data_IF_443691292342
#
_entry.id   IF_443691292342
#
_cell.length_a   1.000
_cell.length_b   1.000
_cell.length_c   1.000
_cell.angle_alpha   90.00
_cell.angle_beta   90.00
_cell.angle_gamma   90.00
#
_symmetry.space_group_name_H-M   'P 1'
#
loop_
_entity.id
_entity.type
_entity.pdbx_description
1 polymer ?
#
# COMPACT_ATOMS: atom_id res chain seq x y z
N UNK A 1 -22.46 -13.67 -18.06
CA UNK A 1 -22.71 -13.14 -19.30
C UNK A 1 -21.01 -12.21 -18.83
N UNK A 2 -20.12 -12.42 -19.77
CA UNK A 2 -18.97 -11.58 -19.40
C UNK A 2 -19.27 -10.45 -20.59
N UNK A 3 -19.07 -8.84 -19.74
CA UNK A 3 -19.30 -7.97 -20.72
C UNK A 3 -17.32 -7.25 -20.84
N UNK A 4 -17.15 -6.67 -21.70
CA UNK A 4 -16.03 -6.10 -22.71
C UNK A 4 -16.07 -4.78 -22.57
N UNK A 5 -15.60 -3.99 -20.92
CA UNK A 5 -15.47 -2.67 -21.24
C UNK A 5 -14.37 -1.94 -21.17
N UNK A 6 -13.73 -1.29 -21.46
CA UNK A 6 -12.66 -0.21 -21.09
C UNK A 6 -12.55 0.16 -20.19
N UNK A 7 -11.27 0.63 -19.38
CA UNK A 7 -11.32 1.19 -17.96
C UNK A 7 -12.02 2.61 -18.14
N UNK A 8 -12.05 3.62 -18.91
CA UNK A 8 -12.59 4.85 -19.04
C UNK A 8 -14.39 4.68 -18.99
N UNK A 9 -14.87 3.44 -19.55
CA UNK A 9 -16.30 3.10 -19.57
C UNK A 9 -16.79 2.17 -18.38
N UNK A 10 -15.91 1.77 -17.43
CA UNK A 10 -15.63 1.22 -16.45
C UNK A 10 -16.05 1.90 -14.95
N UNK A 11 -15.23 3.09 -15.39
CA UNK A 11 -14.93 4.38 -14.54
C UNK A 11 -16.40 5.48 -14.98
N UNK A 12 -17.04 5.41 -16.09
CA UNK A 12 -18.70 5.93 -16.34
C UNK A 12 -19.20 5.35 -15.41
N UNK A 13 -19.89 3.55 -15.42
CA UNK A 13 -20.62 2.86 -15.32
C UNK A 13 -20.54 3.14 -13.32
N UNK A 14 -19.17 3.05 -12.92
CA UNK A 14 -18.82 3.30 -11.41
C UNK A 14 -19.80 4.85 -10.79
N UNK A 15 -19.19 5.51 -11.66
CA UNK A 15 -19.87 7.40 -11.49
C UNK A 15 -21.43 7.19 -11.12
N UNK A 16 -21.82 7.31 -12.52
CA UNK A 16 -23.47 6.66 -12.82
C UNK A 16 -23.98 5.75 -11.36
N UNK A 17 -23.28 4.98 -11.15
CA UNK A 17 -23.76 4.04 -9.84
C UNK A 17 -23.70 5.05 -8.26
N UNK A 18 -23.02 5.96 -8.33
CA UNK A 18 -22.75 6.86 -6.94
C UNK A 18 -24.14 7.88 -6.93
N UNK A 19 -24.94 7.91 -7.91
CA UNK A 19 -26.26 8.49 -8.51
C UNK A 19 -27.54 8.10 -8.08
N UNK A 20 -26.96 6.53 -8.34
CA UNK A 20 -28.09 5.34 -8.35
C UNK A 20 -29.00 5.59 -6.70
N UNK A 21 -30.60 5.72 -7.46
CA UNK A 21 -30.97 5.35 -5.73
C UNK A 21 -31.56 4.35 -5.44
N UNK A 22 -30.66 3.38 -6.00
CA UNK A 22 -31.10 1.58 -5.60
C UNK A 22 -29.81 0.67 -5.78
N UNK A 23 -29.96 -0.60 -5.52
CA UNK A 23 -28.95 -1.83 -5.47
C UNK A 23 -28.12 -1.29 -6.03
N UNK A 24 -26.75 -2.21 -5.81
CA UNK A 24 -26.35 -2.94 -6.96
C UNK A 24 -26.55 -3.71 -7.84
N UNK A 25 -27.54 -4.84 -7.10
CA UNK A 25 -28.23 -5.79 -8.25
C UNK A 25 -29.16 -5.69 -9.18
N UNK A 26 -30.07 -3.83 -9.26
CA UNK A 26 -30.80 -3.61 -10.03
C UNK A 26 -29.69 -2.41 -10.70
N UNK A 27 -28.84 -1.96 -10.54
CA UNK A 27 -28.19 -1.32 -11.79
C UNK A 27 -27.51 -2.27 -12.38
N UNK A 28 -26.73 -3.15 -11.63
CA UNK A 28 -26.37 -4.65 -12.74
C UNK A 28 -27.24 -5.09 -13.48
N UNK A 29 -28.34 -5.24 -13.29
CA UNK A 29 -29.33 -5.82 -14.06
C UNK A 29 -29.44 -5.05 -15.39
N UNK A 30 -29.72 -3.71 -14.95
CA UNK A 30 -30.03 -2.44 -15.95
C UNK A 30 -28.70 -2.22 -17.03
N UNK A 31 -27.83 -2.08 -16.57
CA UNK A 31 -26.24 -2.27 -16.90
C UNK A 31 -25.81 -3.38 -18.05
N UNK A 32 -26.84 -4.46 -17.55
CA UNK A 32 -26.39 -5.66 -18.07
C UNK A 32 -24.88 -6.44 -17.96
N UNK A 33 -24.55 -5.80 -16.54
CA UNK A 33 -23.01 -6.37 -15.94
C UNK A 33 -23.32 -7.38 -15.10
N UNK A 34 -22.49 -8.37 -14.76
CA UNK A 34 -22.24 -9.19 -13.57
C UNK A 34 -21.43 -8.54 -12.62
N UNK A 35 -22.05 -8.81 -11.48
CA UNK A 35 -21.91 -8.55 -9.86
C UNK A 35 -20.45 -8.74 -9.75
N UNK A 36 -19.96 -9.45 -10.08
CA UNK A 36 -18.41 -9.57 -9.85
C UNK A 36 -17.83 -8.75 -10.41
N UNK A 37 -17.85 -8.20 -12.24
CA UNK A 37 -17.31 -7.32 -12.63
C UNK A 37 -17.15 -6.47 -11.93
N UNK A 38 -18.34 -5.50 -11.73
CA UNK A 38 -18.66 -4.59 -11.02
C UNK A 38 -18.17 -4.14 -10.28
N UNK A 39 -17.78 -5.61 -8.80
CA UNK A 39 -17.37 -4.69 -7.60
C UNK A 39 -15.71 -5.52 -8.10
N UNK A 40 -15.01 -5.95 -8.90
CA UNK A 40 -13.90 -5.89 -9.24
C UNK A 40 -13.31 -4.25 -9.94
N UNK A 41 -13.96 -4.41 -11.14
CA UNK A 41 -13.62 -2.99 -11.30
C UNK A 41 -13.57 -1.68 -10.55
N UNK A 42 -15.00 -1.30 -9.56
CA UNK A 42 -15.07 -0.66 -8.59
C UNK A 42 -13.61 -1.04 -7.93
N UNK A 43 -12.81 -2.24 -7.47
CA UNK A 43 -12.02 -2.07 -6.36
C UNK A 43 -11.36 -2.00 -7.20
N UNK A 44 -10.50 -1.83 -8.34
CA UNK A 44 -9.47 -1.64 -8.97
C UNK A 44 -9.62 -0.21 -9.39
N UNK A 45 -10.44 0.42 -9.77
CA UNK A 45 -10.42 1.92 -9.63
C UNK A 45 -10.31 3.11 -8.80
N UNK A 46 -10.81 2.38 -7.67
CA UNK A 46 -10.25 2.69 -6.14
C UNK A 46 -9.04 2.93 -5.65
N UNK A 47 -8.41 1.93 -6.00
CA UNK A 47 -6.60 1.25 -5.71
C UNK A 47 -5.93 2.38 -7.05
N UNK A 48 -6.84 2.40 -7.97
CA UNK A 48 -5.64 3.73 -9.48
C UNK A 48 -5.98 5.31 -9.00
N UNK A 49 -7.02 5.26 -8.23
CA UNK A 49 -7.09 6.76 -8.01
C UNK A 49 -6.30 7.34 -6.36
N UNK A 50 -5.42 6.33 -5.55
CA UNK A 50 -4.82 6.10 -4.64
C UNK A 50 -3.21 6.14 -5.62
N UNK A 51 -3.00 7.78 -6.38
CA UNK A 51 -1.90 8.10 -6.31
C UNK A 51 -0.85 7.09 -4.80
N UNK A 52 0.31 6.45 -4.99
CA UNK A 52 1.30 5.85 -4.05
C UNK A 52 1.47 6.91 -3.12
N UNK A 53 0.89 7.12 -2.21
CA UNK A 53 0.63 8.00 -1.30
C UNK A 53 2.34 8.11 -0.91
N UNK A 54 3.35 9.34 -1.47
CA UNK A 54 4.54 8.75 -0.91
C UNK A 54 4.18 9.21 0.26
N UNK A 55 3.91 8.36 1.68
CA UNK A 55 4.48 8.41 2.75
C UNK A 55 5.60 9.24 3.48
N UNK A 56 5.41 10.79 2.85
CA UNK A 56 6.67 11.49 3.92
C UNK A 56 6.53 11.12 5.30
N UNK A 57 7.33 10.27 5.56
CA UNK A 57 7.25 9.80 6.78
C UNK A 57 8.54 10.70 7.59
N UNK A 58 8.01 11.80 8.25
CA UNK A 58 8.56 12.85 9.22
C UNK A 58 9.15 11.28 9.77
N UNK A 59 10.58 11.44 9.99
CA UNK A 59 11.83 10.83 10.94
C UNK A 59 11.59 11.81 12.48
N UNK A 60 10.41 11.11 13.39
CA UNK A 60 10.32 11.85 14.28
C UNK A 60 11.92 12.07 14.61
N UNK A 61 12.34 12.82 15.20
CA UNK A 61 13.74 13.00 16.00
C UNK A 61 13.32 12.53 16.86
N UNK A 62 13.96 11.25 17.38
CA UNK A 62 13.69 10.82 18.81
C UNK A 62 15.03 11.67 19.81
N UNK A 63 14.27 12.54 20.50
CA UNK A 63 14.45 13.49 21.36
C UNK A 63 14.69 12.94 22.82
N UNK A 64 14.61 11.09 22.69
CA UNK A 64 15.19 10.66 24.40
C UNK A 64 16.53 10.50 24.07
N UNK A 65 17.53 10.69 24.29
CA UNK A 65 18.62 9.71 24.84
C UNK A 65 18.37 8.16 25.33
N UNK A 66 18.94 7.02 24.62
CA UNK A 66 18.70 5.66 25.10
C UNK A 66 19.33 5.68 26.20
N UNK A 67 18.19 5.59 26.96
CA UNK A 67 19.55 4.87 28.35
C UNK A 67 19.64 3.38 28.12
N UNK A 68 21.11 3.20 27.85
CA UNK A 68 21.59 1.56 27.43
C UNK A 68 21.74 0.73 28.94
N UNK A 69 20.62 0.97 30.34
CA UNK A 69 20.80 -0.33 30.45
C UNK A 69 19.06 -0.89 30.53
N UNK A 70 18.27 -0.77 29.70
CA UNK A 70 17.31 -1.61 29.00
C UNK A 70 17.70 -2.05 27.34
N UNK A 71 18.64 -2.39 27.41
CA UNK A 71 19.33 -2.93 25.85
C UNK A 71 19.19 -4.72 26.62
N UNK A 72 18.03 -5.14 25.94
CA UNK A 72 17.67 -6.27 25.24
C UNK A 72 19.18 -7.36 24.64
N UNK A 73 19.10 -8.72 25.03
CA UNK A 73 20.65 -8.97 24.62
C UNK A 73 20.71 -8.99 22.99
N UNK A 74 22.51 -8.47 22.98
CA UNK A 74 22.61 -8.21 21.59
C UNK A 74 21.90 -9.54 20.90
N UNK A 75 21.05 -8.93 19.98
CA UNK A 75 20.39 -9.68 18.83
C UNK A 75 21.40 -9.99 17.60
N UNK A 76 21.87 -11.07 16.97
CA UNK A 76 23.03 -11.29 16.20
C UNK A 76 22.41 -10.51 14.58
N UNK A 77 20.95 -10.33 14.65
CA UNK A 77 20.48 -9.88 13.64
C UNK A 77 19.72 -8.53 13.85
N UNK A 78 19.83 -7.00 12.77
CA UNK A 78 18.52 -6.49 12.78
C UNK A 78 18.03 -7.26 11.74
N UNK A 79 16.38 -6.97 12.30
CA UNK A 79 15.18 -6.98 11.22
C UNK A 79 14.20 -6.08 11.08
N UNK A 80 14.25 -5.82 9.70
CA UNK A 80 13.75 -4.52 9.10
C UNK A 80 12.48 -5.39 8.61
N UNK A 81 11.39 -4.85 8.78
CA UNK A 81 9.85 -5.45 8.29
C UNK A 81 9.58 -4.45 7.64
N UNK A 82 8.88 -4.59 5.95
CA UNK A 82 8.27 -4.19 5.12
C UNK A 82 6.89 -4.50 4.53
N UNK A 83 5.92 -4.64 4.91
CA UNK A 83 4.64 -5.13 4.47
C UNK A 83 4.76 -6.46 4.58
N UNK A 84 4.95 -7.54 4.23
CA UNK A 84 5.42 -9.49 4.08
C UNK A 84 6.87 -9.36 3.62
N UNK A 85 7.62 -8.71 3.47
CA UNK A 85 8.79 -8.55 3.75
C UNK A 85 9.51 -8.98 4.53
N UNK A 86 10.34 -9.36 5.46
CA UNK A 86 11.21 -9.77 6.25
C UNK A 86 12.62 -9.89 5.82
N UNK A 87 13.43 -8.61 6.42
CA UNK A 87 14.68 -8.59 5.79
C UNK A 87 16.07 -8.68 7.15
N UNK A 88 16.47 -9.76 7.25
CA UNK A 88 17.33 -10.26 8.65
C UNK A 88 18.83 -9.56 7.91
N UNK A 89 19.48 -8.67 8.57
CA UNK A 89 20.96 -8.04 8.58
C UNK A 89 21.57 -8.59 9.92
N UNK A 90 22.96 -9.35 9.40
CA UNK A 90 23.98 -9.56 10.51
C UNK A 90 24.32 -8.57 11.31
N UNK A 91 24.10 -8.63 12.66
CA UNK A 91 25.17 -7.27 13.00
C UNK A 91 26.70 -7.47 12.80
N UNK A 92 27.08 -8.10 12.43
CA UNK A 92 28.67 -8.74 11.68
C UNK A 92 28.92 -7.73 10.20
N UNK A 93 27.63 -7.32 9.56
CA UNK A 93 28.22 -6.46 8.46
C UNK A 93 28.32 -5.03 8.70
N UNK A 94 28.84 -4.40 9.82
CA UNK A 94 28.42 -3.17 10.06
C UNK A 94 28.62 -2.03 8.42
N UNK A 95 29.46 -2.95 7.25
CA UNK A 95 29.83 -1.92 6.05
C UNK A 95 28.17 -1.97 5.23
N UNK A 96 27.69 -3.61 5.17
CA UNK A 96 26.16 -3.43 4.75
C UNK A 96 25.55 -2.34 5.18
N UNK A 97 25.26 -1.88 6.89
CA UNK A 97 24.55 -1.06 7.24
C UNK A 97 24.69 0.16 7.21
N UNK A 98 26.31 0.10 6.91
CA UNK A 98 26.88 1.53 6.39
C UNK A 98 26.12 2.23 5.39
N UNK A 99 26.21 1.20 4.16
CA UNK A 99 25.97 1.52 2.67
C UNK A 99 24.77 1.88 2.84
N UNK A 100 24.01 0.82 3.48
CA UNK A 100 22.00 0.92 2.93
C UNK A 100 22.13 2.08 3.74
N UNK A 101 21.78 2.82 4.80
CA UNK A 101 21.85 4.18 5.36
C UNK A 101 22.05 5.26 4.41
N UNK A 102 23.38 5.18 4.00
CA UNK A 102 23.65 6.09 3.29
C UNK A 102 23.12 6.53 1.67
N UNK A 103 22.80 5.42 1.34
CA UNK A 103 21.78 5.41 0.01
C UNK A 103 20.65 5.99 0.62
N UNK A 104 19.79 5.24 1.79
CA UNK A 104 18.70 6.22 2.05
C UNK A 104 18.73 7.22 2.00
N UNK A 105 19.73 7.76 3.18
CA UNK A 105 20.13 9.06 3.46
C UNK A 105 20.22 10.17 2.03
N UNK A 106 20.74 9.77 0.74
CA UNK A 106 20.87 10.55 -0.31
C UNK A 106 19.60 10.45 -1.04
N UNK A 107 18.35 9.76 -1.09
CA UNK A 107 17.47 9.73 -1.87
C UNK A 107 16.57 10.21 -0.81
N UNK A 108 16.93 11.05 0.21
CA UNK A 108 15.51 11.75 0.39
C UNK A 108 16.30 13.24 0.59
#
# INVERSE_FOLDING_TARGET
MYVKNSIEQWDQIIEEFKSYDATATEFCKEKKISKSQFYYHRKRLAHQQIEPTLCEVELAKVSTPINPKNAEPSSKYIKIEINNAIIHIPTSEATLLTTIIKELSATC
#
